data_IF_270831631187
#
_entry.id   IF_270831631187
#
_cell.length_a   1.000
_cell.length_b   1.000
_cell.length_c   1.000
_cell.angle_alpha   90.00
_cell.angle_beta   90.00
_cell.angle_gamma   90.00
#
_symmetry.space_group_name_H-M   'P 1'
#
loop_
_entity.id
_entity.type
_entity.pdbx_description
1 polymer ?
#
# COMPACT_ATOMS: atom_id res chain seq x y z
N UNK A 1 -37.39 -23.60 27.42
CA UNK A 1 -36.89 -23.71 26.35
C UNK A 1 -35.54 -24.15 25.38
N UNK A 2 -34.55 -25.31 25.39
CA UNK A 2 -33.62 -26.00 24.98
C UNK A 2 -32.87 -25.15 23.54
N UNK A 3 -32.03 -24.89 23.53
CA UNK A 3 -30.75 -24.24 22.84
C UNK A 3 -30.16 -25.16 22.64
N UNK A 4 -30.11 -25.18 20.91
CA UNK A 4 -29.13 -26.47 20.58
C UNK A 4 -27.51 -25.78 20.30
N UNK A 5 -26.46 -26.38 20.65
CA UNK A 5 -25.52 -25.93 20.78
C UNK A 5 -24.79 -27.26 19.15
N UNK A 6 -24.19 -26.16 18.47
CA UNK A 6 -23.72 -27.03 17.22
C UNK A 6 -21.95 -26.33 17.37
N UNK A 7 -21.28 -27.64 17.84
CA UNK A 7 -19.93 -28.11 17.61
C UNK A 7 -19.43 -28.30 16.54
N UNK A 8 -18.21 -27.65 15.89
CA UNK A 8 -17.73 -28.01 14.68
C UNK A 8 -16.76 -28.43 15.04
N UNK A 9 -16.23 -29.66 14.76
CA UNK A 9 -15.02 -30.56 14.32
C UNK A 9 -14.09 -30.09 13.41
N UNK A 10 -13.03 -29.89 13.56
CA UNK A 10 -11.99 -29.70 12.96
C UNK A 10 -11.09 -31.26 12.47
N UNK A 11 -11.12 -31.36 11.16
CA UNK A 11 -9.94 -32.73 11.55
C UNK A 11 -8.72 -32.04 10.48
N UNK A 12 -7.93 -32.57 11.30
CA UNK A 12 -6.30 -32.21 10.86
C UNK A 12 -6.18 -33.71 10.36
N UNK A 13 -5.58 -33.52 8.99
CA UNK A 13 -5.11 -34.54 8.07
C UNK A 13 -3.42 -33.93 8.32
N UNK A 14 -2.56 -35.28 8.96
CA UNK A 14 -1.38 -35.57 9.24
C UNK A 14 -1.15 -36.57 7.78
N UNK A 15 -0.16 -35.62 7.23
CA UNK A 15 0.88 -36.23 5.86
C UNK A 15 1.64 -36.82 6.49
N UNK A 16 2.21 -38.18 6.77
CA UNK A 16 3.53 -38.56 6.96
C UNK A 16 4.17 -39.26 5.68
N UNK A 17 5.80 -38.12 5.02
CA UNK A 17 6.27 -38.21 3.87
C UNK A 17 7.26 -39.28 4.54
N UNK A 18 7.42 -40.68 4.48
CA UNK A 18 8.76 -41.46 4.37
C UNK A 18 9.96 -40.97 3.36
N UNK A 19 11.03 -41.14 4.26
CA UNK A 19 12.62 -40.83 3.65
C UNK A 19 12.87 -42.27 2.86
N UNK A 20 13.25 -42.28 1.65
CA UNK A 20 14.06 -43.51 0.70
C UNK A 20 15.21 -43.24 0.24
N UNK A 21 16.43 -43.33 1.01
CA UNK A 21 17.64 -42.78 0.74
C UNK A 21 17.88 -43.41 -0.87
N UNK A 22 18.69 -43.37 -1.72
CA UNK A 22 19.71 -43.72 -2.65
C UNK A 22 21.07 -43.21 -3.30
N UNK A 23 22.09 -43.67 -2.49
CA UNK A 23 22.96 -43.15 -3.26
C UNK A 23 24.04 -43.74 -4.13
N UNK A 24 23.96 -42.49 -5.18
CA UNK A 24 24.33 -42.44 -6.49
C UNK A 24 25.28 -41.27 -7.17
N UNK A 25 26.15 -41.80 -7.60
CA UNK A 25 27.93 -41.14 -7.75
C UNK A 25 27.84 -40.21 -8.62
N UNK A 26 27.95 -38.73 -8.19
CA UNK A 26 28.21 -37.54 -8.93
C UNK A 26 29.39 -37.68 -10.17
N UNK A 27 28.94 -37.67 -12.01
CA UNK A 27 30.29 -36.90 -12.38
C UNK A 27 30.21 -35.43 -12.80
N UNK A 28 31.42 -35.19 -11.97
CA UNK A 28 32.19 -33.80 -12.16
C UNK A 28 31.65 -33.28 -13.66
N UNK A 29 30.89 -32.37 -13.51
CA UNK A 29 30.53 -31.53 -14.77
C UNK A 29 31.18 -30.17 -14.64
N UNK A 30 31.72 -30.04 -15.57
CA UNK A 30 32.16 -28.66 -16.31
C UNK A 30 31.74 -27.28 -16.10
N UNK A 31 32.06 -26.43 -15.35
CA UNK A 31 31.57 -25.44 -15.52
C UNK A 31 32.47 -24.07 -15.87
N UNK A 32 31.60 -23.92 -17.14
CA UNK A 32 31.66 -22.62 -18.27
C UNK A 32 30.34 -22.80 -19.00
N UNK A 33 29.35 -22.71 -17.76
CA UNK A 33 28.11 -21.69 -18.96
C UNK A 33 27.90 -20.44 -17.82
N UNK A 34 28.59 -19.36 -18.81
CA UNK A 34 27.94 -17.94 -18.56
C UNK A 34 26.52 -17.77 -19.20
N UNK A 35 25.42 -18.22 -17.64
CA UNK A 35 24.31 -17.49 -18.02
C UNK A 35 24.09 -16.71 -17.92
N UNK A 36 23.51 -15.63 -19.59
CA UNK A 36 23.33 -14.33 -19.56
C UNK A 36 21.90 -14.55 -19.27
N UNK A 37 21.92 -13.86 -17.68
CA UNK A 37 20.92 -13.65 -16.84
C UNK A 37 19.90 -12.60 -18.12
N UNK A 38 19.06 -13.15 -19.04
CA UNK A 38 18.09 -12.54 -19.78
C UNK A 38 17.49 -11.52 -19.09
N UNK A 39 17.64 -10.15 -19.18
CA UNK A 39 17.24 -8.66 -18.42
C UNK A 39 15.59 -9.20 -18.85
N UNK A 40 14.70 -9.67 -17.98
CA UNK A 40 13.24 -9.27 -17.64
C UNK A 40 12.84 -7.86 -18.32
N UNK A 41 12.31 -7.88 -19.30
CA UNK A 41 11.55 -6.47 -19.44
C UNK A 41 11.30 -6.12 -17.91
N UNK A 42 10.97 -4.53 -17.64
CA UNK A 42 10.46 -4.03 -16.47
C UNK A 42 9.16 -4.06 -17.15
N UNK A 43 8.08 -4.66 -16.04
CA UNK A 43 7.12 -4.12 -15.88
C UNK A 43 6.42 -3.10 -15.59
N UNK A 44 7.26 -2.42 -15.19
CA UNK A 44 6.56 -0.79 -14.70
C UNK A 44 7.04 0.27 -16.06
N UNK A 45 7.85 -0.73 -17.36
CA UNK A 45 7.59 0.55 -18.24
C UNK A 45 6.57 0.01 -19.01
N UNK A 46 5.99 -0.85 -19.29
CA UNK A 46 4.47 -1.19 -19.75
C UNK A 46 3.74 -0.82 -19.51
N UNK A 47 3.03 -0.62 -18.21
CA UNK A 47 2.36 0.46 -17.18
C UNK A 47 2.29 1.55 -17.08
N UNK A 48 3.95 1.87 -17.28
CA UNK A 48 4.36 3.59 -17.33
C UNK A 48 4.18 4.28 -18.61
N UNK A 49 3.72 3.68 -19.47
CA UNK A 49 3.02 4.42 -20.64
C UNK A 49 1.56 4.25 -20.75
N UNK A 50 0.91 3.74 -20.01
CA UNK A 50 -0.64 3.38 -20.22
C UNK A 50 -1.22 4.83 -18.87
N UNK A 51 -0.60 5.15 -18.23
CA UNK A 51 -0.70 5.80 -17.42
C UNK A 51 -0.09 6.58 -16.44
N UNK A 52 -0.53 7.93 -15.75
CA UNK A 52 0.60 8.74 -15.02
C UNK A 52 -0.38 9.10 -13.58
N UNK A 53 0.25 8.83 -12.32
CA UNK A 53 -0.22 9.76 -11.80
C UNK A 53 0.22 11.18 -11.44
N UNK A 54 -1.52 12.14 -11.45
CA UNK A 54 -1.33 13.22 -11.56
C UNK A 54 -1.15 14.21 -10.40
N UNK A 55 -1.87 13.61 -9.63
CA UNK A 55 -1.90 14.30 -7.78
C UNK A 55 -1.68 13.31 -6.99
N UNK A 56 -1.49 13.62 -6.12
CA UNK A 56 -1.46 13.24 -4.60
C UNK A 56 -2.90 12.16 -4.07
N UNK A 57 -3.18 11.63 -3.63
CA UNK A 57 -4.40 11.61 -2.44
C UNK A 57 -4.99 12.28 -2.16
N UNK A 58 -3.96 13.25 -1.38
CA UNK A 58 -4.14 14.17 -0.61
C UNK A 58 -3.10 14.82 -0.39
N UNK A 59 -3.39 16.55 -0.07
CA UNK A 59 -2.15 17.82 0.57
C UNK A 59 -1.32 17.07 1.21
N UNK A 60 -0.03 17.15 1.19
CA UNK A 60 0.80 16.66 2.13
C UNK A 60 0.82 17.95 3.40
N UNK A 61 0.33 18.93 3.47
CA UNK A 61 0.35 19.90 4.26
C UNK A 61 0.29 19.28 5.71
N UNK A 62 0.93 20.25 6.75
CA UNK A 62 1.16 19.97 7.80
C UNK A 62 -0.19 19.60 8.72
N UNK A 63 -1.53 20.37 8.36
CA UNK A 63 -2.12 20.46 9.19
C UNK A 63 -3.18 19.02 8.78
N UNK A 64 -3.21 18.27 7.58
CA UNK A 64 -3.75 17.02 7.63
C UNK A 64 -3.71 15.95 8.48
N UNK A 65 -2.44 16.40 9.27
CA UNK A 65 -1.93 14.94 10.03
C UNK A 65 -2.61 15.53 11.85
N UNK A 66 -2.59 13.61 12.07
CA UNK A 66 -3.30 14.01 13.81
C UNK A 66 -2.46 12.90 14.29
N UNK A 67 -0.96 13.82 15.07
CA UNK A 67 0.00 12.97 15.50
C UNK A 67 -0.33 12.59 17.09
N UNK A 68 -0.32 11.53 17.27
CA UNK A 68 -0.63 11.04 18.90
C UNK A 68 0.35 12.37 19.89
N UNK A 69 -0.39 12.22 20.68
CA UNK A 69 0.47 13.38 22.02
C UNK A 69 0.43 12.33 23.39
N UNK A 70 0.22 10.71 23.50
CA UNK A 70 -0.02 10.26 24.40
C UNK A 70 0.90 9.06 23.95
N UNK A 71 2.03 8.60 24.81
CA UNK A 71 2.94 7.30 24.44
C UNK A 71 1.79 5.86 24.88
N UNK A 72 0.65 5.59 24.75
CA UNK A 72 -0.27 4.63 24.71
C UNK A 72 -0.87 4.22 24.11
N UNK A 73 -1.46 5.13 23.26
CA UNK A 73 -2.79 4.75 22.74
C UNK A 73 -2.45 4.51 21.06
N UNK A 74 -1.31 4.34 21.02
CA UNK A 74 -1.51 4.30 19.01
C UNK A 74 -0.67 2.94 18.36
N UNK A 75 -0.53 2.35 17.23
CA UNK A 75 0.55 1.71 16.25
C UNK A 75 1.47 2.48 15.78
N UNK A 76 2.06 3.74 16.82
CA UNK A 76 2.83 4.70 16.17
C UNK A 76 4.25 4.23 16.77
N UNK A 77 4.30 2.92 17.78
CA UNK A 77 5.44 2.18 18.15
C UNK A 77 6.05 1.75 17.06
N UNK A 78 5.20 0.84 15.89
CA UNK A 78 5.83 0.25 15.41
C UNK A 78 5.97 0.51 13.96
N UNK A 79 4.90 1.89 13.29
CA UNK A 79 4.60 2.70 12.23
C UNK A 79 4.69 3.77 12.38
N UNK A 80 5.60 4.53 11.08
CA UNK A 80 5.53 6.24 11.18
C UNK A 80 3.97 6.59 9.84
N UNK A 81 3.80 7.89 9.97
CA UNK A 81 2.96 8.18 9.53
C UNK A 81 2.50 8.22 8.13
N UNK A 82 3.80 7.62 7.30
CA UNK A 82 3.62 7.85 5.65
C UNK A 82 4.68 6.35 5.69
N UNK A 83 3.59 5.28 5.07
CA UNK A 83 4.67 3.46 5.56
C UNK A 83 5.24 3.23 4.15
N UNK A 84 6.38 3.03 3.89
CA UNK A 84 6.93 3.10 2.64
C UNK A 84 6.61 1.47 2.14
N UNK A 85 6.39 2.12 1.00
CA UNK A 85 5.86 0.71 -0.01
C UNK A 85 7.32 -0.22 -0.32
N UNK A 86 6.71 -1.91 -0.28
CA UNK A 86 7.45 -2.52 -0.34
C UNK A 86 8.66 -2.84 1.68
N UNK A 87 8.42 -2.19 2.12
CA UNK A 87 8.97 -1.99 3.38
C UNK A 87 8.56 -3.26 4.58
N UNK A 88 8.88 -3.71 4.95
CA UNK A 88 8.60 -5.03 6.08
C UNK A 88 8.21 -4.04 7.17
N UNK A 89 7.56 -4.18 7.72
CA UNK A 89 6.90 -3.95 9.21
C UNK A 89 6.36 -5.09 9.94
N UNK A 90 6.80 -5.65 10.85
CA UNK A 90 7.40 -7.11 11.63
C UNK A 90 6.37 -8.02 10.98
N UNK A 91 7.15 -8.47 10.23
CA UNK A 91 6.95 -9.50 8.98
C UNK A 91 5.53 -9.50 8.48
N UNK A 92 4.92 -8.14 7.67
CA UNK A 92 4.32 -8.05 6.81
C UNK A 92 4.49 -6.72 5.63
N UNK A 93 5.07 -7.46 4.74
CA UNK A 93 6.06 -5.87 3.69
C UNK A 93 4.71 -5.48 2.79
N UNK A 94 4.59 -3.95 3.01
CA UNK A 94 3.91 -3.17 2.81
C UNK A 94 4.04 -2.95 1.22
N UNK A 95 2.67 -3.42 1.21
CA UNK A 95 1.69 -3.38 -0.54
C UNK A 95 1.45 -2.36 -0.99
N UNK A 96 1.11 -1.05 0.00
CA UNK A 96 0.38 0.32 -0.57
C UNK A 96 1.27 1.66 -0.08
N UNK A 97 1.15 2.14 -1.18
CA UNK A 97 1.43 3.87 -0.31
C UNK A 97 0.47 4.37 0.95
N UNK A 98 0.59 3.73 1.97
CA UNK A 98 -0.13 4.21 3.22
C UNK A 98 0.50 5.68 3.75
N UNK A 99 -0.75 5.89 4.00
CA UNK A 99 -0.56 7.90 4.87
C UNK A 99 -1.50 7.42 6.16
N UNK A 100 -0.85 7.13 7.34
CA UNK A 100 -1.74 6.97 8.32
C UNK A 100 -2.07 8.34 9.15
N UNK A 101 -2.29 7.87 10.95
CA UNK A 101 -2.55 9.10 11.52
C UNK A 101 -3.39 10.42 11.25
N UNK A 102 -3.78 10.12 9.94
CA UNK A 102 -4.79 11.49 9.22
C UNK A 102 -6.14 11.93 10.12
N UNK A 103 -6.02 13.31 10.12
CA UNK A 103 -7.82 14.17 10.58
C UNK A 103 -8.49 13.26 9.90
N UNK A 104 -9.78 12.76 10.95
CA UNK A 104 -10.71 12.21 10.15
C UNK A 104 -11.52 13.75 9.26
N UNK A 105 -12.14 13.68 7.83
CA UNK A 105 -12.33 14.80 7.32
C UNK A 105 -11.32 14.90 6.30
N UNK A 106 -10.50 14.85 6.48
CA UNK A 106 -9.39 15.05 5.40
C UNK A 106 -10.09 14.88 3.92
N UNK A 107 -9.93 15.85 3.05
CA UNK A 107 -10.47 15.64 1.80
C UNK A 107 -9.52 14.34 0.76
N UNK A 108 -10.11 13.34 0.53
CA UNK A 108 -9.03 12.64 -0.17
C UNK A 108 -9.28 13.00 -2.10
N UNK A 109 -8.28 12.78 -2.74
CA UNK A 109 -8.27 13.77 -4.18
C UNK A 109 -8.16 12.34 -4.73
N UNK A 110 -8.69 11.99 -6.31
CA UNK A 110 -8.20 11.48 -7.04
C UNK A 110 -6.50 11.29 -7.94
N UNK A 111 -6.17 10.46 -8.12
CA UNK A 111 -4.64 10.47 -8.50
C UNK A 111 -4.70 10.62 -9.60
N UNK A 112 -5.58 10.19 -10.43
CA UNK A 112 -6.07 10.11 -12.30
C UNK A 112 -7.11 10.73 -12.45
N UNK A 113 -7.30 11.25 -13.72
CA UNK A 113 -8.24 11.08 -14.68
C UNK A 113 -8.89 9.98 -15.12
N UNK A 114 -10.10 9.27 -14.54
CA UNK A 114 -10.47 8.61 -14.73
C UNK A 114 -12.38 7.85 -14.37
N UNK A 115 -12.54 6.54 -14.82
CA UNK A 115 -13.80 6.15 -14.48
C UNK A 115 -13.55 5.56 -13.13
N UNK A 116 -14.99 5.90 -12.01
CA UNK A 116 -14.92 4.31 -11.15
C UNK A 116 -15.42 3.41 -11.68
N UNK A 117 -14.75 2.22 -11.48
CA UNK A 117 -14.92 1.01 -11.92
C UNK A 117 -15.65 0.27 -10.73
N UNK A 118 -15.00 0.34 -9.50
CA UNK A 118 -15.76 -0.24 -8.81
C UNK A 118 -15.42 0.37 -7.39
N UNK A 119 -16.33 0.31 -6.27
CA UNK A 119 -16.92 0.76 -4.72
C UNK A 119 -16.93 -0.26 -3.85
N UNK A 120 -16.28 -0.95 -3.43
CA UNK A 120 -16.57 -1.93 -2.54
C UNK A 120 -16.08 -1.45 -0.65
N UNK A 121 -17.23 -2.07 -0.48
CA UNK A 121 -17.51 -1.83 1.29
C UNK A 121 -16.96 -2.92 1.91
N UNK A 122 -15.73 -2.39 2.67
CA UNK A 122 -15.27 -3.17 3.47
C UNK A 122 -15.88 -3.79 4.65
N UNK A 123 -15.53 -5.19 4.73
CA UNK A 123 -16.86 -5.87 5.77
C UNK A 123 -15.92 -5.50 7.06
N UNK A 124 -17.20 -5.01 8.25
CA UNK A 124 -16.63 -4.42 9.31
C UNK A 124 -16.11 -3.65 10.03
N UNK A 125 -16.35 -2.18 8.64
CA UNK A 125 -15.67 -0.87 8.68
C UNK A 125 -16.70 -0.10 8.16
N UNK A 126 -16.30 1.43 8.56
CA UNK A 126 -17.33 2.43 8.13
C UNK A 126 -16.40 3.13 6.67
N UNK A 127 -15.60 2.41 5.80
CA UNK A 127 -15.43 2.59 5.05
C UNK A 127 -15.00 1.94 3.53
N UNK A 128 -14.96 2.18 2.49
CA UNK A 128 -14.67 1.86 1.26
C UNK A 128 -13.62 1.72 0.37
N UNK A 129 -13.19 0.78 -0.55
CA UNK A 129 -12.09 0.71 -1.35
C UNK A 129 -12.62 1.37 -2.71
N UNK A 130 -11.93 2.11 -3.15
CA UNK A 130 -12.58 2.34 -4.49
C UNK A 130 -11.73 2.63 -5.58
N UNK A 131 -12.07 2.07 -6.26
CA UNK A 131 -11.11 1.65 -7.78
C UNK A 131 -11.58 2.82 -8.95
N UNK A 132 -10.04 3.13 -9.45
CA UNK A 132 -10.25 4.29 -10.66
C UNK A 132 -9.49 3.66 -12.17
N UNK A 133 -10.13 3.90 -13.18
CA UNK A 133 -9.19 3.38 -14.08
C UNK A 133 -10.01 3.80 -15.49
N UNK A 134 -10.17 2.69 -16.41
CA UNK A 134 -10.88 2.67 -17.96
C UNK A 134 -11.84 1.73 -17.46
N UNK A 135 -12.59 1.29 -18.46
CA UNK A 135 -13.85 0.31 -18.65
C UNK A 135 -12.81 -0.91 -18.58
N UNK A 136 -11.64 -1.34 -18.67
CA UNK A 136 -11.09 -2.84 -19.11
C UNK A 136 -10.33 -3.00 -17.83
N UNK A 137 -9.55 -1.97 -16.61
CA UNK A 137 -8.64 -1.96 -15.88
C UNK A 137 -8.82 -1.09 -14.89
N UNK A 138 -8.62 -1.27 -14.00
CA UNK A 138 -8.45 -0.29 -12.46
C UNK A 138 -7.26 -0.25 -11.93
N UNK A 139 -6.16 0.37 -12.43
CA UNK A 139 -4.58 0.68 -12.18
C UNK A 139 -4.86 0.94 -10.91
N UNK A 140 -5.39 1.44 -10.19
CA UNK A 140 -5.37 2.52 -8.89
C UNK A 140 -6.68 2.14 -8.19
N UNK A 141 -6.72 1.46 -6.53
CA UNK A 141 -7.08 1.90 -6.04
C UNK A 141 -6.67 2.88 -4.57
N UNK A 142 -8.14 3.05 -3.77
CA UNK A 142 -7.87 4.28 -2.72
C UNK A 142 -8.53 3.34 -1.79
N UNK A 143 -7.77 2.95 -0.82
CA UNK A 143 -9.00 2.01 -0.02
C UNK A 143 -9.06 3.36 1.44
N UNK A 144 -9.87 3.16 2.45
CA UNK A 144 -10.03 3.91 3.66
C UNK A 144 -10.52 5.37 3.42
N UNK A 145 -11.55 5.29 2.75
CA UNK A 145 -12.45 6.33 2.15
C UNK A 145 -14.03 6.52 2.45
N UNK A 146 -13.92 7.53 2.78
CA UNK A 146 -16.11 7.76 2.77
C UNK A 146 -15.95 8.40 1.84
N UNK A 147 -17.00 8.08 0.41
CA UNK A 147 -17.19 8.75 -0.90
C UNK A 147 -18.82 8.45 -1.13
N UNK A 148 -19.21 9.27 -1.70
CA UNK A 148 -21.02 9.10 -2.55
C UNK A 148 -20.92 8.50 -3.86
N UNK A 149 -19.91 8.76 -4.29
CA UNK A 149 -19.47 8.31 -5.76
C UNK A 149 -19.65 6.69 -6.30
N UNK A 150 -20.31 6.59 -7.20
CA UNK A 150 -20.69 5.29 -7.94
C UNK A 150 -19.92 4.65 -8.92
N UNK A 151 -19.99 3.63 -9.17
CA UNK A 151 -19.66 2.82 -10.52
C UNK A 151 -19.91 3.61 -11.58
N UNK A 152 -19.07 4.03 -12.28
CA UNK A 152 -19.06 4.72 -13.65
C UNK A 152 -18.89 6.39 -13.99
N UNK A 153 -19.17 6.71 -12.38
CA UNK A 153 -18.72 8.65 -12.03
C UNK A 153 -17.55 8.45 -12.55
N UNK A 154 -16.90 9.29 -13.49
CA UNK A 154 -16.08 10.34 -14.32
C UNK A 154 -14.97 11.11 -13.10
N UNK A 155 -14.20 11.14 -12.87
CA UNK A 155 -13.14 11.70 -12.23
C UNK A 155 -12.04 11.77 -13.05
N UNK A 156 -11.88 13.45 -12.19
CA UNK A 156 -10.05 13.83 -12.48
C UNK A 156 -9.43 14.02 -11.83
N UNK A 157 -7.84 13.90 -12.16
CA UNK A 157 -6.96 14.40 -10.94
C UNK A 157 -6.54 15.79 -10.14
N UNK A 158 -6.68 15.30 -9.29
CA UNK A 158 -6.68 16.31 -8.12
C UNK A 158 -7.92 16.99 -7.83
N UNK A 159 -9.55 16.33 -8.58
CA UNK A 159 -10.70 16.41 -7.97
C UNK A 159 -10.73 15.57 -6.24
N UNK A 160 -11.49 16.24 -5.58
CA UNK A 160 -12.43 15.88 -4.56
C UNK A 160 -13.29 14.09 -4.76
N UNK A 161 -12.91 13.15 -3.94
CA UNK A 161 -13.29 12.03 -4.31
C UNK A 161 -14.07 11.45 -3.28
N UNK A 162 -13.73 12.34 -1.77
CA UNK A 162 -14.30 11.69 -0.99
C UNK A 162 -13.29 11.91 0.07
N UNK A 163 -13.39 11.35 1.76
CA UNK A 163 -12.61 12.40 2.72
C UNK A 163 -12.33 10.66 3.54
N UNK A 164 -11.08 11.06 4.51
CA UNK A 164 -10.91 10.01 5.32
C UNK A 164 -12.00 9.76 6.54
N UNK A 165 -12.37 8.76 6.65
CA UNK A 165 -12.56 8.35 7.86
C UNK A 165 -12.45 7.94 8.94
N UNK A 166 -13.02 7.84 10.49
CA UNK A 166 -12.86 6.82 11.39
C UNK A 166 -12.02 5.61 11.42
N UNK A 167 -10.65 5.98 11.83
CA UNK A 167 -10.19 4.47 11.55
C UNK A 167 -10.48 3.22 12.20
N UNK A 168 -11.45 2.17 11.92
CA UNK A 168 -12.35 1.31 12.39
C UNK A 168 -13.52 1.63 12.93
N UNK A 169 -14.21 2.47 12.12
CA UNK A 169 -15.18 3.32 13.11
C UNK A 169 -15.40 3.99 14.36
N UNK A 170 -14.09 3.95 15.05
CA UNK A 170 -13.97 4.32 16.63
C UNK A 170 -12.80 4.98 16.71
N UNK A 171 -11.71 5.16 15.94
CA UNK A 171 -10.57 5.64 16.54
C UNK A 171 -10.82 7.50 16.43
N UNK A 172 -10.00 8.45 16.93
CA UNK A 172 -10.10 9.75 16.71
C UNK A 172 -9.22 10.13 14.88
N UNK A 173 -8.49 9.16 14.58
CA UNK A 173 -7.79 9.61 13.48
C UNK A 173 -8.10 8.54 12.17
N UNK A 174 -7.66 8.43 11.05
CA UNK A 174 -8.18 7.58 10.07
C UNK A 174 -6.65 7.65 9.36
N UNK A 175 -6.60 6.79 8.37
CA UNK A 175 -5.60 6.26 7.52
C UNK A 175 -6.08 6.72 5.68
N UNK A 176 -5.24 6.25 4.61
CA UNK A 176 -5.70 6.57 3.39
C UNK A 176 -4.68 5.57 2.64
N UNK A 177 -4.65 4.66 1.93
CA UNK A 177 -3.92 4.02 1.05
C UNK A 177 -4.26 4.06 -0.68
N UNK A 178 -2.90 4.27 -1.24
CA UNK A 178 -3.44 4.28 -2.40
C UNK A 178 -2.21 2.87 -3.09
N UNK A 179 -2.61 2.47 -3.47
CA UNK A 179 -1.91 1.15 -4.48
C UNK A 179 -2.37 1.13 -5.92
N UNK A 180 -1.18 1.04 -6.59
CA UNK A 180 -1.01 0.90 -7.99
C UNK A 180 -1.06 -0.56 -8.14
N UNK A 181 -2.33 -0.99 -9.11
CA UNK A 181 -2.42 -2.93 -9.07
C UNK A 181 -1.76 -3.02 -10.54
N UNK A 182 -0.84 -3.70 -10.66
CA UNK A 182 -0.50 -4.46 -11.72
C UNK A 182 -0.68 -5.95 -11.93
N UNK A 183 -0.27 -6.77 -13.13
CA UNK A 183 -0.28 -8.32 -13.34
C UNK A 183 1.07 -9.02 -13.68
N UNK A 184 1.40 -9.72 -13.34
CA UNK A 184 2.53 -10.50 -13.92
C UNK A 184 2.24 -12.14 -13.79
N UNK A 185 2.27 -13.06 -15.44
CA UNK A 185 2.22 -14.37 -14.73
C UNK A 185 0.89 -15.06 -14.66
N UNK A 186 -0.16 -13.84 -14.56
CA UNK A 186 -1.67 -14.04 -14.23
C UNK A 186 -1.83 -14.03 -13.12
N UNK A 187 -0.92 -13.32 -12.00
CA UNK A 187 -0.68 -12.89 -10.50
C UNK A 187 -1.18 -11.67 -10.50
N UNK A 188 -1.84 -10.86 -9.68
CA UNK A 188 -1.88 -9.24 -9.48
C UNK A 188 -0.56 -9.30 -8.56
N UNK A 189 -0.23 -8.20 -8.63
CA UNK A 189 1.01 -7.58 -8.00
C UNK A 189 0.41 -5.66 -7.60
N UNK A 190 0.37 -5.60 -6.48
CA UNK A 190 1.14 -4.72 -6.13
C UNK A 190 2.02 -3.77 -6.35
N UNK A 191 2.24 -2.73 -7.39
CA UNK A 191 3.44 -1.74 -7.60
C UNK A 191 3.51 -0.58 -7.35
N UNK A 192 5.00 0.08 -6.75
CA UNK A 192 5.01 1.03 -6.15
C UNK A 192 4.40 2.19 -6.41
N UNK A 193 3.80 2.82 -6.31
CA UNK A 193 3.03 4.18 -6.66
C UNK A 193 3.82 5.67 -7.00
N UNK A 194 4.82 5.52 -6.80
CA UNK A 194 6.04 6.70 -6.76
C UNK A 194 6.55 6.48 -8.50
N UNK A 195 6.74 4.97 -8.81
CA UNK A 195 7.18 4.66 -10.35
C UNK A 195 6.41 5.33 -11.19
N UNK A 196 4.89 5.70 -10.99
CA UNK A 196 3.83 6.60 -12.20
C UNK A 196 3.67 7.64 -11.43
N UNK A 197 4.43 8.68 -10.79
CA UNK A 197 4.04 9.56 -10.74
C UNK A 197 4.76 10.54 -12.17
N UNK A 198 4.19 11.36 -12.05
CA UNK A 198 4.20 12.66 -13.26
C UNK A 198 5.28 13.51 -13.16
N UNK A 199 6.59 13.89 -13.46
CA UNK A 199 7.43 14.15 -13.47
C UNK A 199 7.10 15.72 -12.75
N UNK A 200 6.25 16.43 -13.18
CA UNK A 200 6.20 17.66 -12.25
C UNK A 200 5.53 16.82 -10.67
N UNK A 201 4.78 16.05 -10.51
CA UNK A 201 4.26 15.44 -9.31
C UNK A 201 5.42 15.12 -8.62
N UNK A 202 6.42 14.61 -9.04
CA UNK A 202 7.76 13.67 -8.66
C UNK A 202 8.91 14.98 -7.93
N UNK A 203 8.34 16.63 -8.84
CA UNK A 203 9.26 17.60 -8.52
C UNK A 203 8.75 18.55 -6.98
N UNK A 204 7.24 18.51 -7.43
CA UNK A 204 6.42 18.77 -6.24
C UNK A 204 6.20 17.85 -4.78
N UNK A 205 6.19 16.52 -4.77
CA UNK A 205 6.36 15.86 -3.48
C UNK A 205 7.57 15.33 -2.89
N UNK A 206 8.72 15.11 -3.67
CA UNK A 206 9.40 14.69 -2.79
C UNK A 206 10.25 15.63 -1.45
N UNK A 207 10.06 17.14 -1.94
CA UNK A 207 10.23 17.86 -0.30
C UNK A 207 9.03 18.15 0.22
N UNK A 208 8.22 17.70 0.27
CA UNK A 208 6.78 17.88 0.54
C UNK A 208 6.69 16.67 1.80
N UNK A 209 7.22 15.74 1.13
CA UNK A 209 7.52 14.45 1.92
C UNK A 209 8.26 13.97 2.79
N UNK A 210 9.45 15.01 2.72
CA UNK A 210 10.56 14.89 3.31
C UNK A 210 10.04 15.68 4.32
N UNK A 211 9.60 16.76 4.03
CA UNK A 211 9.02 17.71 5.44
C UNK A 211 8.41 16.89 6.29
N UNK A 212 7.25 16.17 5.90
CA UNK A 212 6.84 15.71 6.74
C UNK A 212 7.30 14.53 7.74
N UNK A 213 8.14 13.73 6.65
CA UNK A 213 9.21 12.70 7.80
C UNK A 213 10.19 13.30 8.78
N UNK A 214 10.66 14.22 8.13
CA UNK A 214 11.51 15.38 9.36
C UNK A 214 10.48 15.52 10.41
N UNK A 215 9.22 16.34 10.72
CA UNK A 215 8.45 16.91 11.51
C UNK A 215 8.20 15.66 11.88
N UNK A 216 7.73 14.27 11.71
CA UNK A 216 7.57 13.45 12.52
C UNK A 216 8.90 13.20 13.14
N UNK A 217 9.66 12.93 12.72
CA UNK A 217 11.52 12.50 13.30
C UNK A 217 11.32 13.34 14.59
N UNK A 218 10.96 14.76 14.79
CA UNK A 218 11.11 15.75 15.64
C UNK A 218 9.91 15.45 16.96
N UNK A 219 8.78 14.86 16.44
CA UNK A 219 7.90 14.46 17.03
C UNK A 219 8.04 13.40 17.60
N UNK A 220 8.74 12.14 16.70
CA UNK A 220 8.73 11.33 17.69
C UNK A 220 10.19 11.05 18.44
N UNK A 221 10.89 11.56 18.54
CA UNK A 221 12.29 11.85 19.31
C UNK A 221 11.43 12.15 20.99
N UNK A 222 12.64 11.20 21.73
CA UNK A 222 12.30 10.48 22.79
C UNK A 222 11.07 9.83 23.53
N UNK A 223 10.00 10.11 22.55
CA UNK A 223 8.82 9.05 22.77
C UNK A 223 8.83 7.34 22.27
N UNK A 224 10.15 6.76 21.95
CA UNK A 224 9.72 5.76 22.01
C UNK A 224 9.20 5.09 20.16
N UNK A 225 8.69 6.16 19.40
CA UNK A 225 8.12 6.02 18.06
C UNK A 225 8.93 5.27 17.35
N UNK A 226 8.75 4.75 16.18
CA UNK A 226 9.72 4.47 14.60
C UNK A 226 9.99 5.34 14.27
N UNK A 227 11.30 6.05 13.75
CA UNK A 227 11.34 6.69 12.80
C UNK A 227 11.90 7.06 11.43
N UNK A 228 11.83 7.84 10.68
CA UNK A 228 12.55 7.55 9.30
C UNK A 228 14.01 8.05 9.36
N UNK A 229 14.88 6.80 8.92
CA UNK A 229 16.46 6.92 8.42
C UNK A 229 16.20 8.33 7.55
N UNK A 230 17.76 8.83 7.35
CA UNK A 230 17.78 9.42 6.36
C UNK A 230 18.46 9.28 5.29
N UNK A 231 18.55 7.95 5.03
CA UNK A 231 18.25 7.24 3.38
C UNK A 231 16.72 7.18 3.67
N UNK A 232 15.86 6.67 3.97
CA UNK A 232 14.20 6.61 3.40
C UNK A 232 13.78 8.28 3.49
N UNK A 233 14.04 9.24 3.77
CA UNK A 233 13.63 10.47 3.73
C UNK A 233 14.50 11.15 1.91
N UNK A 234 15.75 10.21 2.13
CA UNK A 234 16.23 10.92 0.61
C UNK A 234 15.79 10.25 -0.37
N UNK A 235 15.64 8.53 -0.18
CA UNK A 235 15.03 7.87 -1.48
C UNK A 235 13.66 7.83 -1.61
N UNK A 236 12.81 8.51 -0.98
CA UNK A 236 11.16 8.13 -1.00
C UNK A 236 11.04 6.94 -0.45
N UNK A 237 9.35 6.63 -1.15
CA UNK A 237 8.98 5.42 -0.34
C UNK A 237 8.86 4.32 -0.97
N UNK A 238 9.45 4.12 -2.13
CA UNK A 238 9.76 2.62 -2.51
C UNK A 238 10.55 1.87 -2.02
N UNK A 239 10.72 0.75 -1.08
CA UNK A 239 11.90 0.15 -1.07
C UNK A 239 12.08 -0.87 -1.92
N UNK A 240 11.15 -1.20 -2.48
CA UNK A 240 10.87 -2.36 -3.64
C UNK A 240 10.08 -2.06 -4.81
N UNK A 241 10.41 -2.31 -5.83
CA UNK A 241 9.04 -1.84 -7.35
C UNK A 241 7.80 -2.41 -7.04
N UNK A 242 7.91 -3.79 -6.73
CA UNK A 242 6.44 -4.57 -6.26
C UNK A 242 6.70 -5.28 -4.98
N UNK A 243 5.76 -5.33 -4.46
CA UNK A 243 5.28 -6.54 -3.37
C UNK A 243 4.06 -7.11 -3.80
N UNK A 244 4.07 -8.55 -3.03
CA UNK A 244 2.87 -9.71 -3.22
C UNK A 244 1.57 -8.47 -2.69
N UNK A 245 0.39 -8.34 -3.34
CA UNK A 245 -0.97 -7.80 -3.32
C UNK A 245 -1.55 -8.82 -2.39
#
# INVERSE_FOLDING_TARGET
MSGVRTTAIFSAVLCIAACGGDSGGVPAADSSRTDTVAEQPSMTSELSAEFAIESLPLDLAADVWQWPVDEGTWPARDRPPVHIFGKDYQGKVEATLMFDMLKVGTTVLSPITGRVVDVRQQPDSCDVELYIGDESAAPISLDHIVTTLQRGDVVTAGQPVGTVPKWQCKESFGGLELMVIGESGGQMLALCPANFFSTALMEAWKPALATVMNDWNTHAAGRGYVTYSSAEITNGVCASPTAPS
#
